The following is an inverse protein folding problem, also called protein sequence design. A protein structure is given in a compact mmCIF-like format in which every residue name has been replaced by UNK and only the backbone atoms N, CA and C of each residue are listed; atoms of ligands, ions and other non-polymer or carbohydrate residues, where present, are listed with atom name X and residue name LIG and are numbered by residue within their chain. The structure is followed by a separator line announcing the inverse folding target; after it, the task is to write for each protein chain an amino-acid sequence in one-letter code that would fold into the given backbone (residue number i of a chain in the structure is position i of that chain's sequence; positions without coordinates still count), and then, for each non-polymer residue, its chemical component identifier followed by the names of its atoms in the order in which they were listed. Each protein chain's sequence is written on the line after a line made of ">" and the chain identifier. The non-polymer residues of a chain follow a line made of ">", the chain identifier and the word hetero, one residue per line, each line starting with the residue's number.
data_IF_206555851969
#
_entry.id   IF_206555851969
#
_cell.length_a   1.000
_cell.length_b   1.000
_cell.length_c   1.000
_cell.angle_alpha   90.00
_cell.angle_beta   90.00
_cell.angle_gamma   90.00
#
_symmetry.space_group_name_H-M   'P 1'
#
loop_
_entity.id
_entity.type
_entity.pdbx_description
1 polymer ?
#
# COMPACT_ATOMS: atom_id res chain seq x y z
N UNK A 1 -60.83 9.59 -12.11
CA UNK A 1 -59.94 9.06 -10.94
C UNK A 1 -58.09 8.42 -11.86
N UNK A 2 -57.62 9.29 -12.14
CA UNK A 2 -56.46 8.54 -12.79
C UNK A 2 -55.12 8.13 -11.90
N UNK A 3 -54.78 7.30 -11.19
CA UNK A 3 -53.87 6.83 -10.92
C UNK A 3 -52.17 6.91 -11.35
N UNK A 4 -51.96 7.71 -10.96
CA UNK A 4 -49.79 7.09 -11.48
C UNK A 4 -49.17 6.83 -11.04
N UNK A 5 -48.45 5.85 -11.93
CA UNK A 5 -47.55 4.92 -11.03
C UNK A 5 -46.41 5.69 -10.91
N UNK A 6 -45.91 6.02 -9.54
CA UNK A 6 -44.53 6.30 -9.35
C UNK A 6 -43.64 5.31 -9.50
N UNK A 7 -42.86 5.83 -10.55
CA UNK A 7 -41.49 5.25 -11.22
C UNK A 7 -40.74 5.51 -9.59
N UNK A 8 -40.22 4.44 -9.02
CA UNK A 8 -38.85 4.52 -7.74
C UNK A 8 -37.36 4.19 -8.92
N UNK A 9 -37.08 5.61 -8.91
CA UNK A 9 -35.40 5.37 -9.89
C UNK A 9 -34.31 5.01 -8.52
N UNK A 10 -34.64 3.37 -8.10
CA UNK A 10 -33.62 2.86 -7.50
C UNK A 10 -32.39 2.02 -8.42
N UNK A 11 -31.10 3.36 -8.68
CA UNK A 11 -30.27 2.00 -9.06
C UNK A 11 -29.00 2.78 -9.68
N UNK A 12 -28.20 4.20 -9.05
CA UNK A 12 -26.53 4.13 -9.37
C UNK A 12 -26.04 4.76 -8.46
N UNK A 13 -25.67 3.29 -7.48
CA UNK A 13 -24.70 4.24 -6.25
C UNK A 13 -23.51 2.76 -5.86
N UNK A 14 -23.76 2.18 -6.53
CA UNK A 14 -22.62 1.15 -6.75
C UNK A 14 -21.40 0.83 -7.57
N UNK A 15 -20.97 1.88 -8.15
CA UNK A 15 -19.93 1.76 -9.52
C UNK A 15 -18.49 1.99 -8.55
N UNK A 16 -18.37 3.27 -7.95
CA UNK A 16 -17.29 3.89 -7.91
C UNK A 16 -16.36 2.88 -7.09
N UNK A 17 -16.93 1.99 -6.34
CA UNK A 17 -15.81 1.74 -4.90
C UNK A 17 -14.87 0.64 -6.19
N UNK A 18 -15.47 0.21 -6.82
CA UNK A 18 -14.96 -1.18 -7.57
C UNK A 18 -13.87 -0.73 -8.77
N UNK A 19 -13.74 0.32 -9.14
CA UNK A 19 -12.76 0.93 -9.58
C UNK A 19 -11.68 1.13 -9.43
N UNK A 20 -11.89 1.58 -8.13
CA UNK A 20 -10.24 1.74 -7.44
C UNK A 20 -9.57 0.17 -7.18
N UNK A 21 -10.79 -0.45 -6.66
CA UNK A 21 -10.13 -1.77 -6.39
C UNK A 21 -9.41 -2.40 -7.11
N UNK A 22 -10.04 -2.48 -8.50
CA UNK A 22 -8.96 -2.98 -9.30
C UNK A 22 -8.03 -1.54 -10.27
N UNK A 23 -7.92 -0.79 -9.55
CA UNK A 23 -7.01 -0.16 -10.09
C UNK A 23 -5.41 -0.06 -9.15
N UNK A 24 -5.68 -0.42 -8.29
CA UNK A 24 -4.66 -0.59 -7.10
C UNK A 24 -4.32 -2.22 -7.02
N UNK A 25 -5.21 -2.92 -7.61
CA UNK A 25 -4.74 -4.00 -7.61
C UNK A 25 -3.56 -4.55 -8.51
N UNK A 26 -4.21 -3.77 -9.70
CA UNK A 26 -3.19 -3.69 -11.17
C UNK A 26 -1.43 -3.21 -10.90
N UNK A 27 -2.00 -1.61 -9.77
CA UNK A 27 -0.62 -1.08 -9.28
C UNK A 27 0.15 -2.08 -8.64
N UNK A 28 0.04 -2.91 -7.75
CA UNK A 28 0.85 -4.20 -6.86
C UNK A 28 1.31 -5.29 -7.79
N UNK A 29 0.49 -5.68 -9.07
CA UNK A 29 0.97 -6.26 -9.68
C UNK A 29 2.24 -5.81 -10.66
N UNK A 30 1.90 -4.56 -11.10
CA UNK A 30 2.84 -4.06 -11.75
C UNK A 30 4.31 -3.72 -11.45
N UNK A 31 4.17 -2.54 -10.12
CA UNK A 31 5.47 -2.53 -9.18
C UNK A 31 6.40 -4.17 -9.01
N UNK A 32 5.28 -5.18 -8.41
CA UNK A 32 6.08 -6.56 -8.29
C UNK A 32 6.81 -6.92 -9.25
N UNK A 33 6.00 -6.75 -10.38
CA UNK A 33 6.92 -7.18 -11.77
C UNK A 33 8.25 -6.07 -11.89
N UNK A 34 7.98 -4.77 -12.13
CA UNK A 34 9.21 -3.78 -12.12
C UNK A 34 10.55 -4.11 -11.27
N UNK A 35 10.12 -4.20 -9.86
CA UNK A 35 11.14 -4.44 -9.11
C UNK A 35 11.38 -5.85 -8.69
N UNK A 36 10.98 -7.08 -9.56
CA UNK A 36 11.14 -8.35 -8.87
C UNK A 36 11.03 -8.40 -7.40
N UNK A 37 9.94 -7.96 -6.73
CA UNK A 37 9.35 -8.47 -5.26
C UNK A 37 7.89 -8.94 -5.34
N UNK A 38 8.09 -9.77 -4.64
CA UNK A 38 6.52 -10.48 -4.60
C UNK A 38 5.28 -9.54 -4.15
N UNK A 39 4.16 -9.86 -5.29
CA UNK A 39 3.05 -8.76 -5.02
C UNK A 39 2.18 -9.32 -3.65
N UNK A 40 2.52 -10.09 -2.75
CA UNK A 40 2.24 -10.59 -2.15
C UNK A 40 2.56 -10.12 -0.61
N UNK A 41 4.09 -9.91 -0.81
CA UNK A 41 4.81 -9.15 0.28
C UNK A 41 4.72 -7.44 0.22
N UNK A 42 4.26 -7.08 -0.91
CA UNK A 42 4.17 -5.47 -1.12
C UNK A 42 2.79 -5.39 -0.53
N UNK A 43 1.90 -6.53 -0.77
CA UNK A 43 0.15 -6.02 -0.38
C UNK A 43 0.43 -6.34 1.22
N UNK A 44 1.48 -7.22 1.75
CA UNK A 44 1.28 -7.53 3.56
C UNK A 44 1.87 -6.50 4.22
N UNK A 45 3.09 -5.62 3.12
CA UNK A 45 3.38 -4.75 4.31
C UNK A 45 2.68 -3.39 4.27
N UNK A 46 1.43 -3.16 2.79
CA UNK A 46 0.49 -2.36 2.97
C UNK A 46 -0.36 -2.67 4.62
N UNK A 47 -0.68 -3.53 4.26
CA UNK A 47 -1.59 -4.03 5.28
C UNK A 47 -0.72 -3.65 6.72
N UNK A 48 0.06 -4.23 6.84
CA UNK A 48 0.68 -3.73 8.08
C UNK A 48 1.03 -2.34 8.31
N UNK A 49 1.35 -1.06 7.11
CA UNK A 49 1.43 -0.14 7.53
C UNK A 49 0.06 0.88 7.95
N UNK A 50 -0.59 0.34 7.05
CA UNK A 50 -1.79 1.17 7.58
C UNK A 50 -3.37 0.71 7.12
N UNK A 51 -3.42 -0.94 6.86
CA UNK A 51 -4.80 -1.87 6.23
C UNK A 51 -5.21 -1.15 5.00
N UNK A 52 -3.80 -1.39 4.28
CA UNK A 52 -4.24 -0.47 2.46
C UNK A 52 -4.71 1.08 2.68
N UNK A 53 -4.68 1.79 3.69
CA UNK A 53 -5.35 3.14 3.78
C UNK A 53 -5.09 3.82 2.90
N UNK A 54 -5.39 4.64 1.58
CA UNK A 54 -4.55 5.24 0.52
C UNK A 54 -4.34 6.44 1.21
N UNK A 55 -5.01 7.33 1.78
CA UNK A 55 -5.28 8.23 2.46
C UNK A 55 -4.71 8.66 4.15
N UNK A 56 -3.68 7.24 4.72
CA UNK A 56 -3.23 7.59 5.87
C UNK A 56 -1.79 8.29 5.90
N UNK A 57 -2.03 9.08 6.63
CA UNK A 57 -0.30 10.38 6.73
C UNK A 57 -0.52 10.04 8.54
N UNK A 58 0.49 9.87 9.02
CA UNK A 58 1.21 10.14 10.09
C UNK A 58 2.72 10.92 10.66
N UNK A 59 2.68 11.57 11.32
CA UNK A 59 3.52 12.44 12.13
C UNK A 59 4.48 11.89 13.22
N UNK A 60 5.13 11.52 12.83
CA UNK A 60 6.17 11.01 13.70
C UNK A 60 7.45 12.43 14.69
N UNK A 61 7.68 12.07 16.02
CA UNK A 61 7.92 12.79 17.29
C UNK A 61 9.17 13.18 16.39
N UNK A 62 10.44 12.93 15.44
CA UNK A 62 11.52 13.68 14.86
C UNK A 62 10.69 14.46 13.90
N UNK A 63 9.30 14.60 13.31
CA UNK A 63 9.04 15.84 12.74
C UNK A 63 8.49 15.27 11.39
N UNK A 64 9.33 13.82 10.97
CA UNK A 64 8.94 13.40 9.54
C UNK A 64 7.74 12.52 9.65
N UNK A 65 7.09 12.55 8.52
CA UNK A 65 5.75 12.45 8.04
C UNK A 65 5.48 11.48 6.79
N UNK A 66 4.72 9.92 7.40
CA UNK A 66 5.09 8.81 6.97
C UNK A 66 3.48 8.83 6.30
N UNK A 67 3.35 8.93 4.45
CA UNK A 67 2.37 9.15 3.61
C UNK A 67 2.66 7.72 2.96
N UNK A 68 1.05 7.63 2.65
CA UNK A 68 0.27 6.96 2.16
C UNK A 68 -0.03 5.12 2.50
N UNK A 69 -0.31 4.72 1.71
CA UNK A 69 -0.63 3.30 2.30
C UNK A 69 0.17 2.42 2.63
N UNK A 70 1.29 2.96 2.09
CA UNK A 70 2.97 1.67 2.09
C UNK A 70 3.53 2.79 3.26
N UNK A 71 3.64 3.91 3.94
CA UNK A 71 3.78 4.63 4.90
C UNK A 71 5.11 5.19 4.61
N UNK A 72 5.14 5.85 3.02
CA UNK A 72 6.10 6.34 2.77
C UNK A 72 7.33 7.17 3.39
N UNK A 73 7.86 7.52 4.35
CA UNK A 73 8.72 8.36 5.39
C UNK A 73 9.57 9.77 4.46
N UNK A 74 8.65 10.85 4.91
CA UNK A 74 9.06 12.34 4.17
C UNK A 74 10.69 12.48 4.45
N UNK A 75 11.53 11.19 4.78
CA UNK A 75 12.79 11.34 4.70
C UNK A 75 12.84 11.09 3.15
N UNK A 76 12.46 10.56 2.64
CA UNK A 76 12.79 9.95 1.11
C UNK A 76 12.75 11.25 0.32
N UNK A 77 11.87 12.10 0.25
CA UNK A 77 11.59 13.12 -0.52
C UNK A 77 12.63 13.50 -1.11
N UNK A 78 13.67 13.85 -0.51
CA UNK A 78 15.01 15.01 -1.13
C UNK A 78 15.42 14.07 -2.46
N UNK A 79 15.30 12.50 -2.50
CA UNK A 79 16.03 11.77 -2.79
C UNK A 79 14.85 11.41 -4.57
N UNK A 80 13.55 11.60 -3.76
CA UNK A 80 12.44 11.22 -5.07
C UNK A 80 12.03 12.56 -5.89
N UNK A 81 12.38 13.71 -5.01
CA UNK A 81 12.44 14.99 -5.80
C UNK A 81 13.31 14.95 -6.96
N UNK A 82 14.34 14.39 -7.10
CA UNK A 82 15.28 14.43 -8.35
C UNK A 82 14.50 13.60 -9.46
N UNK A 83 13.59 12.77 -9.04
CA UNK A 83 12.67 12.81 -10.31
C UNK A 83 11.29 12.99 -9.93
N UNK A 84 11.02 14.17 -9.90
CA UNK A 84 9.83 15.09 -10.21
C UNK A 84 8.67 14.61 -9.18
N UNK A 85 8.90 13.44 -7.69
CA UNK A 85 8.06 12.86 -6.72
C UNK A 85 8.33 13.79 -6.12
N UNK A 86 7.13 14.28 -5.58
CA UNK A 86 6.85 15.10 -4.38
C UNK A 86 5.65 14.63 -3.50
N UNK A 87 5.33 14.95 -2.38
CA UNK A 87 4.74 14.88 -1.34
C UNK A 87 3.56 14.55 -1.46
N UNK A 88 2.74 15.25 -2.68
CA UNK A 88 1.36 14.84 -2.91
C UNK A 88 1.69 14.15 -4.29
N UNK A 89 2.63 13.46 -5.24
CA UNK A 89 2.70 12.44 -5.44
C UNK A 89 2.23 10.62 -5.01
N UNK A 90 3.04 11.42 -3.86
CA UNK A 90 3.27 10.11 -2.61
C UNK A 90 1.60 9.91 -1.81
N UNK A 91 0.50 10.70 -2.10
CA UNK A 91 -1.00 10.60 -2.00
C UNK A 91 -1.49 9.68 -2.92
N UNK A 92 -0.95 9.73 -4.35
CA UNK A 92 -1.46 8.47 -5.29
C UNK A 92 -0.86 7.27 -5.25
N UNK A 93 -2.02 6.55 -4.64
CA UNK A 93 -1.87 5.12 -4.49
C UNK A 93 -0.96 4.23 -5.23
N UNK A 94 -0.90 4.15 -6.59
CA UNK A 94 0.14 3.68 -7.58
C UNK A 94 1.33 4.03 -7.58
N UNK A 95 1.49 5.38 -7.75
CA UNK A 95 3.25 6.02 -6.96
C UNK A 95 3.44 5.73 -5.16
N UNK A 96 2.31 5.68 -4.83
CA UNK A 96 3.17 4.88 -2.97
C UNK A 96 3.34 3.23 -3.56
N UNK A 97 2.52 3.07 -4.09
CA UNK A 97 2.88 1.29 -4.24
C UNK A 97 4.54 0.96 -4.76
N UNK A 98 4.30 1.84 -5.77
CA UNK A 98 5.93 1.80 -7.06
C UNK A 98 6.52 2.38 -5.58
N UNK A 99 7.14 3.52 -5.07
CA UNK A 99 8.09 3.95 -4.55
C UNK A 99 8.06 2.77 -2.85
N UNK A 100 7.28 2.09 -2.58
CA UNK A 100 7.42 1.38 -1.47
C UNK A 100 8.18 -0.03 -2.29
N UNK A 101 7.70 -0.49 -2.97
CA UNK A 101 8.63 -1.56 -4.02
C UNK A 101 9.87 -1.47 -4.08
N UNK A 102 10.18 -0.14 -4.76
CA UNK A 102 11.16 0.61 -4.89
C UNK A 102 12.64 0.71 -3.57
N UNK A 103 11.84 0.82 -2.34
CA UNK A 103 12.21 0.54 -1.36
C UNK A 103 12.73 -0.68 -0.66
N UNK A 104 11.92 -1.67 -1.09
CA UNK A 104 12.30 -2.69 -0.69
C UNK A 104 13.13 -3.38 -1.76
N UNK A 105 13.03 -3.17 -2.84
CA UNK A 105 14.16 -3.84 -3.48
C UNK A 105 15.46 -3.36 -3.54
N UNK A 106 15.59 -1.98 -2.91
CA UNK A 106 16.92 -0.98 -2.60
C UNK A 106 17.40 -1.86 -1.33
N UNK A 107 16.40 -2.59 -0.22
CA UNK A 107 17.03 -3.42 0.89
C UNK A 107 17.56 -4.50 0.49
N UNK A 108 16.54 -5.32 -0.73
CA UNK A 108 16.79 -6.40 -1.03
C UNK A 108 18.10 -6.82 -1.90
N UNK A 109 18.66 -5.53 -2.70
CA UNK A 109 19.67 -5.10 -3.15
C UNK A 109 20.94 -5.25 -2.57
N UNK A 110 20.92 -4.44 -1.38
CA UNK A 110 21.81 -4.17 -0.12
C UNK A 110 22.15 -5.26 0.84
N UNK A 111 21.57 -6.00 1.12
CA UNK A 111 20.99 -7.15 2.28
C UNK A 111 20.97 -8.74 2.05
N UNK A 112 20.16 -9.03 0.42
CA UNK A 112 20.28 -10.13 -0.01
C UNK A 112 18.73 -10.25 0.56
N UNK A 113 18.29 -11.06 -0.19
CA UNK A 113 16.33 -11.63 -0.07
C UNK A 113 16.35 -12.36 0.95
N UNK A 114 15.54 -11.67 1.75
CA UNK A 114 15.10 -12.41 2.68
C UNK A 114 14.48 -11.42 3.90
N UNK A 115 14.23 -11.47 5.31
CA UNK A 115 13.57 -10.96 6.24
C UNK A 115 13.94 -9.93 6.28
N UNK A 116 15.31 -10.05 6.61
CA UNK A 116 16.20 -8.60 6.98
C UNK A 116 15.76 -7.98 5.84
N UNK A 117 15.85 -7.78 4.95
CA UNK A 117 15.64 -6.69 4.03
C UNK A 117 13.85 -6.23 4.24
N UNK A 118 13.03 -6.72 3.87
CA UNK A 118 12.10 -6.75 4.86
C UNK A 118 11.51 -6.17 6.63
N UNK A 119 12.63 -6.16 7.30
CA UNK A 119 12.40 -5.65 8.56
C UNK A 119 13.29 -3.93 8.60
N UNK A 120 14.10 -4.24 7.41
CA UNK A 120 15.17 -2.77 6.75
C UNK A 120 13.88 -1.99 6.18
N UNK A 121 12.70 -2.24 6.01
CA UNK A 121 11.91 -1.49 5.37
C UNK A 121 11.32 -0.11 6.08
N UNK A 122 10.88 -0.69 7.46
CA UNK A 122 10.45 -0.10 8.76
C UNK A 122 11.42 0.40 9.20
N UNK A 123 13.01 -0.26 10.07
CA UNK A 123 13.74 0.33 11.32
C UNK A 123 15.02 -0.36 11.20
N UNK A 124 16.24 0.50 11.31
CA UNK A 124 17.61 -0.14 11.00
C UNK A 124 17.52 -0.63 12.41
N UNK A 125 16.84 -0.44 13.57
CA UNK A 125 16.75 -0.80 14.64
C UNK A 125 16.64 -2.29 15.10
N UNK A 126 17.68 -3.27 15.08
CA UNK A 126 17.38 -4.75 14.91
C UNK A 126 16.59 -5.43 15.97
N UNK A 127 15.83 -5.26 16.70
CA UNK A 127 14.50 -5.37 17.98
C UNK A 127 13.49 -4.94 17.00
N UNK A 128 13.48 -3.39 16.75
CA UNK A 128 12.28 -3.34 15.74
C UNK A 128 12.03 -3.79 14.86
N UNK A 129 13.05 -3.92 13.97
CA UNK A 129 13.08 -4.31 12.53
C UNK A 129 12.44 -6.74 12.47
N UNK A 130 12.99 -6.91 13.63
CA UNK A 130 12.46 -8.13 13.89
C UNK A 130 10.92 -8.17 14.56
N UNK A 131 10.45 -7.34 15.46
CA UNK A 131 8.84 -6.92 15.42
C UNK A 131 8.18 -6.98 14.23
N UNK A 132 8.25 -6.15 13.66
CA UNK A 132 7.92 -5.27 12.40
C UNK A 132 8.03 -6.86 11.19
N UNK A 133 9.30 -7.45 11.28
CA UNK A 133 9.07 -8.72 10.46
C UNK A 133 7.91 -9.83 10.51
N UNK A 134 7.85 -10.52 11.76
CA UNK A 134 6.51 -10.80 12.49
C UNK A 134 5.58 -10.50 12.22
N UNK A 135 5.17 -9.08 11.84
CA UNK A 135 3.86 -8.58 11.42
C UNK A 135 3.31 -8.76 10.27
N UNK A 136 4.46 -8.89 9.20
CA UNK A 136 4.62 -8.75 7.75
C UNK A 136 4.38 -10.32 7.78
N UNK A 137 5.14 -11.34 8.25
CA UNK A 137 4.97 -12.87 7.63
C UNK A 137 3.76 -13.40 8.46
N UNK A 138 2.99 -12.64 9.52
CA UNK A 138 1.17 -12.92 9.91
C UNK A 138 0.46 -12.41 9.17
N UNK A 139 1.03 -11.45 8.39
CA UNK A 139 0.23 -11.04 6.98
C UNK A 139 -0.22 -11.35 6.10
N UNK A 140 0.78 -12.30 6.06
CA UNK A 140 1.34 -12.92 4.39
C UNK A 140 0.53 -14.64 4.66
N UNK A 141 0.59 -14.96 5.93
CA UNK A 141 -0.31 -16.36 6.40
C UNK A 141 -1.78 -15.68 6.47
N UNK A 142 -2.44 -14.78 6.85
CA UNK A 142 -3.54 -14.61 7.06
C UNK A 142 -4.68 -15.13 5.76
N UNK A 143 -5.71 -15.36 5.62
CA UNK A 143 -6.00 -16.30 4.62
C UNK A 143 -6.86 -14.59 3.41
N UNK A 144 -6.06 -14.54 2.87
CA UNK A 144 -7.16 -13.40 1.52
C UNK A 144 -8.53 -13.37 1.96
N UNK A 145 -9.41 -12.58 2.42
CA UNK A 145 -10.77 -12.55 2.05
C UNK A 145 -11.16 -12.38 0.76
N UNK A 146 -11.66 -13.40 0.02
CA UNK A 146 -12.48 -13.40 -1.00
C UNK A 146 -13.41 -12.53 -0.91
N UNK A 147 -13.05 -11.06 -1.49
CA UNK A 147 -14.24 -10.33 -1.62
C UNK A 147 -15.32 -10.91 -2.71
N UNK A 148 -16.55 -11.51 -2.78
CA UNK A 148 -17.43 -12.38 -3.61
C UNK A 148 -17.82 -13.52 -3.51
N UNK A 149 -17.24 -14.19 -2.22
CA UNK A 149 -18.55 -15.14 -2.31
C UNK A 149 -20.32 -15.08 -1.59
N UNK A 150 -20.99 -14.00 -2.05
CA UNK A 150 -22.74 -14.03 -1.58
C UNK A 150 -23.38 -15.70 -2.50
N UNK A 151 -23.87 -16.19 -1.16
CA UNK A 151 -25.20 -17.01 -2.35
C UNK A 151 -25.83 -16.61 -1.68
#
# INVERSE_FOLDING_TARGET
>A
MMHAPICILVGLLMSFSALADASDAKCFKEASSHYGVPEELLRAISHVESRGNNSATNTNTNGSTDIGHMQINSYWLPKLSKYGITKTHLMNACTNTYIGAWILASNISRMGYGWKAVGAYNARNPIKAAIYTRKVAAALRAPTRKIGEHN
#
